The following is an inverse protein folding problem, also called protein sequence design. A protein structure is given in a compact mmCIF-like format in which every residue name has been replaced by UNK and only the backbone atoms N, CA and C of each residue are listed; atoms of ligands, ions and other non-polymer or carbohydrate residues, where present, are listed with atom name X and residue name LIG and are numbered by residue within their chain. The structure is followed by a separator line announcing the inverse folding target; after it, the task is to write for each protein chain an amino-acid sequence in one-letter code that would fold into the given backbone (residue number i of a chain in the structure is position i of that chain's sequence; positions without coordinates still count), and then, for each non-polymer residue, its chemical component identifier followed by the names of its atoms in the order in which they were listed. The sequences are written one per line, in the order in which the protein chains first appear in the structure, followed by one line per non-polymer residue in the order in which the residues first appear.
data_IF_222957692107
#
_entry.id   IF_222957692107
#
_cell.length_a   1.000
_cell.length_b   1.000
_cell.length_c   1.000
_cell.angle_alpha   90.00
_cell.angle_beta   90.00
_cell.angle_gamma   90.00
#
_symmetry.space_group_name_H-M   'P 1'
#
loop_
_entity.id
_entity.type
_entity.pdbx_description
1 polymer ?
#
# COMPACT_ATOMS: atom_id res chain seq x y z
N UNK A 1 -9.18 -7.89 16.06
CA UNK A 1 -8.86 -6.73 15.24
C UNK A 1 -9.78 -5.23 15.98
N UNK A 2 -8.90 -4.55 16.00
CA UNK A 2 -8.62 -3.51 16.81
C UNK A 2 -9.02 -2.41 15.77
N UNK A 3 -10.43 -1.79 15.87
CA UNK A 3 -10.69 -0.69 15.53
C UNK A 3 -10.18 0.69 15.71
N UNK A 4 -9.17 1.47 15.04
CA UNK A 4 -8.52 2.62 16.03
C UNK A 4 -9.33 3.98 15.65
N UNK A 5 -10.50 3.72 15.17
CA UNK A 5 -11.68 5.47 14.56
C UNK A 5 -11.87 6.00 15.75
N UNK A 6 -11.83 5.40 16.96
CA UNK A 6 -12.05 5.75 18.16
C UNK A 6 -10.89 6.81 18.58
N UNK A 7 -9.45 6.66 18.44
CA UNK A 7 -8.57 7.36 19.23
C UNK A 7 -8.13 8.25 17.76
N UNK A 8 -8.80 7.72 16.43
CA UNK A 8 -8.36 8.97 15.30
C UNK A 8 -9.46 9.82 14.95
N UNK A 9 -10.05 10.47 15.89
CA UNK A 9 -10.97 11.47 15.82
C UNK A 9 -10.62 12.99 16.05
N UNK A 10 -9.19 12.76 16.46
CA UNK A 10 -8.11 14.04 16.31
C UNK A 10 -7.73 14.54 17.63
N UNK A 11 -8.47 13.89 19.01
CA UNK A 11 -8.15 14.62 19.92
C UNK A 11 -7.07 13.24 20.47
N UNK A 12 -7.16 12.32 20.15
CA UNK A 12 -5.88 10.81 19.78
C UNK A 12 -4.50 11.21 19.31
N UNK A 13 -4.96 10.17 18.11
CA UNK A 13 -3.14 10.10 17.41
C UNK A 13 -3.51 10.55 16.52
N UNK A 14 -3.01 11.05 15.88
CA UNK A 14 -2.35 11.87 14.41
C UNK A 14 -2.90 10.95 12.95
N UNK A 15 -2.38 9.79 12.98
CA UNK A 15 -2.27 8.47 12.14
C UNK A 15 -1.57 7.48 12.64
N UNK A 16 -2.71 6.25 12.38
CA UNK A 16 -1.56 4.80 12.09
C UNK A 16 -1.41 4.22 10.93
N UNK A 17 -1.05 3.07 11.16
CA UNK A 17 -0.91 1.99 9.82
C UNK A 17 -2.28 1.46 9.38
N UNK A 18 -2.48 2.35 8.17
CA UNK A 18 -3.38 2.41 7.78
C UNK A 18 -3.88 0.85 6.81
N UNK A 19 -3.44 -0.31 7.67
CA UNK A 19 -4.03 -2.01 7.21
C UNK A 19 -4.99 -1.45 6.71
N UNK A 20 -6.66 -1.48 7.50
CA UNK A 20 -7.56 -1.63 7.19
C UNK A 20 -8.29 -0.58 6.00
N UNK A 21 -7.92 0.42 6.15
CA UNK A 21 -7.96 1.42 4.90
C UNK A 21 -7.64 2.00 3.87
N UNK A 22 -6.15 0.76 3.82
CA UNK A 22 -5.75 1.15 2.77
C UNK A 22 -5.02 -0.14 1.71
N UNK A 23 -4.21 -0.33 2.87
CA UNK A 23 -3.14 -2.44 2.57
C UNK A 23 -4.06 -3.28 1.90
N UNK A 24 -5.02 -3.36 2.67
CA UNK A 24 -6.00 -4.73 2.29
C UNK A 24 -6.69 -4.90 1.45
N UNK A 25 -7.70 -3.45 1.05
CA UNK A 25 -8.10 -3.53 -0.17
C UNK A 25 -7.62 -3.34 -1.49
N UNK A 26 -6.30 -2.90 -1.00
CA UNK A 26 -5.30 -2.86 -2.18
C UNK A 26 -5.11 -4.22 -2.46
N UNK A 27 -4.43 -4.96 -1.70
CA UNK A 27 -4.03 -6.73 -2.09
C UNK A 27 -5.12 -6.97 -2.45
N UNK A 28 -6.44 -7.25 -1.60
CA UNK A 28 -7.30 -8.32 -2.31
C UNK A 28 -7.79 -8.12 -3.60
N UNK A 29 -7.67 -6.76 -3.99
CA UNK A 29 -7.81 -6.65 -5.88
C UNK A 29 -6.54 -6.75 -6.83
N UNK A 30 -5.47 -6.65 -5.90
CA UNK A 30 -4.24 -7.10 -7.16
C UNK A 30 -3.76 -8.66 -6.68
N UNK A 31 -4.32 -8.95 -5.95
CA UNK A 31 -3.43 -10.25 -5.74
C UNK A 31 -3.18 -11.41 -6.75
N UNK A 32 -2.13 -12.06 -6.58
CA UNK A 32 -2.05 -13.06 -7.62
C UNK A 32 -3.74 -14.04 -6.41
N UNK A 33 -4.06 -14.69 -8.14
CA UNK A 33 -5.56 -15.60 -7.09
C UNK A 33 -4.91 -16.73 -6.89
N UNK A 34 -4.11 -17.29 -7.49
CA UNK A 34 -3.12 -18.80 -6.70
C UNK A 34 -1.93 -18.36 -6.01
N UNK A 35 -1.88 -17.55 -5.50
CA UNK A 35 -1.22 -16.87 -3.88
C UNK A 35 -1.72 -17.86 -2.97
N UNK A 36 -0.64 -18.78 -2.08
CA UNK A 36 -0.78 -18.94 -1.14
C UNK A 36 -0.45 -18.08 0.30
N UNK A 37 -0.17 -17.34 -0.01
CA UNK A 37 0.14 -16.09 0.79
C UNK A 37 -1.08 -15.91 1.79
N UNK A 38 -1.12 -15.87 3.40
CA UNK A 38 -1.85 -15.69 3.98
C UNK A 38 -1.89 -13.99 4.69
N UNK A 39 -2.56 -13.63 5.54
CA UNK A 39 -2.64 -12.48 6.25
C UNK A 39 -1.84 -12.64 7.50
N UNK A 40 -0.50 -12.15 7.59
CA UNK A 40 0.59 -12.19 8.85
C UNK A 40 0.59 -13.36 9.70
N UNK A 41 0.64 -14.65 8.79
CA UNK A 41 0.06 -15.75 8.96
C UNK A 41 -0.76 -15.92 10.32
N UNK A 42 -2.01 -15.36 9.84
CA UNK A 42 -3.21 -15.72 10.61
C UNK A 42 -3.78 -17.09 9.95
N UNK A 43 -3.69 -17.63 9.02
CA UNK A 43 -4.03 -18.44 8.23
C UNK A 43 -5.35 -17.87 7.12
N UNK A 44 -5.25 -17.12 7.11
CA UNK A 44 -6.46 -16.07 6.45
C UNK A 44 -6.11 -15.66 4.99
N UNK A 45 -5.74 -16.64 3.67
CA UNK A 45 -6.01 -16.67 2.67
C UNK A 45 -6.50 -14.62 1.86
N UNK A 46 -5.15 -14.06 0.97
CA UNK A 46 -6.17 -13.22 0.43
C UNK A 46 -7.15 -13.84 -0.48
N UNK A 47 -8.18 -13.33 -0.30
CA UNK A 47 -9.22 -13.80 -1.41
C UNK A 47 -9.47 -12.38 -2.59
N UNK A 48 -9.21 -12.63 -3.61
CA UNK A 48 -9.65 -11.78 -4.58
C UNK A 48 -10.74 -11.08 -4.63
N UNK A 49 -11.12 -9.39 -4.93
CA UNK A 49 -12.13 -8.86 -4.93
C UNK A 49 -11.82 -8.21 -6.13
N UNK A 50 -13.41 -7.52 -6.35
CA UNK A 50 -12.96 -6.72 -7.59
C UNK A 50 -12.89 -5.27 -7.16
N UNK A 51 -12.22 -4.55 -8.18
CA UNK A 51 -11.90 -2.91 -8.13
C UNK A 51 -12.80 -2.12 -7.57
N UNK A 52 -14.22 -2.63 -7.85
CA UNK A 52 -15.09 -1.75 -7.02
C UNK A 52 -15.32 -1.75 -5.61
N UNK A 53 -15.57 -3.16 -5.23
CA UNK A 53 -14.94 -3.56 -3.37
C UNK A 53 -13.94 -2.77 -3.40
N UNK A 54 -12.61 -2.61 -3.50
CA UNK A 54 -11.44 -1.60 -3.12
C UNK A 54 -11.91 -0.33 -3.00
N UNK A 55 -12.32 -0.08 -4.11
CA UNK A 55 -12.79 1.34 -4.12
C UNK A 55 -13.85 2.00 -3.19
N UNK A 56 -14.99 1.15 -2.98
CA UNK A 56 -15.86 0.90 -1.67
C UNK A 56 -15.42 1.33 -0.41
N UNK A 57 -14.37 0.63 -0.32
CA UNK A 57 -13.43 0.30 0.81
C UNK A 57 -12.66 1.18 1.35
N UNK A 58 -11.39 1.92 0.20
CA UNK A 58 -11.51 3.44 0.31
C UNK A 58 -11.88 4.64 0.69
N UNK A 59 -13.16 4.52 -0.12
CA UNK A 59 -14.17 5.82 -0.17
C UNK A 59 -14.79 5.76 1.57
N UNK A 60 -14.97 4.48 1.92
CA UNK A 60 -15.02 4.47 3.42
C UNK A 60 -14.15 4.76 4.66
N UNK A 61 -12.91 4.57 4.62
CA UNK A 61 -11.88 4.96 4.97
C UNK A 61 -11.46 6.11 5.42
N UNK A 62 -11.44 6.57 4.28
CA UNK A 62 -11.29 8.25 4.38
C UNK A 62 -12.52 9.06 5.07
N UNK A 63 -13.71 8.64 5.18
CA UNK A 63 -15.55 9.07 5.45
C UNK A 63 -15.56 9.03 6.76
N UNK A 64 -14.72 8.41 7.37
CA UNK A 64 -14.64 7.93 8.99
C UNK A 64 -14.06 8.63 9.88
N UNK A 65 -12.99 9.20 9.40
CA UNK A 65 -12.19 10.38 10.44
C UNK A 65 -12.25 11.54 9.67
N UNK A 66 -11.81 12.72 10.42
CA UNK A 66 -11.35 14.03 10.12
C UNK A 66 -10.51 14.02 8.77
N UNK A 67 -10.47 14.65 7.87
CA UNK A 67 -9.85 14.61 6.67
C UNK A 67 -8.28 15.16 6.90
N UNK A 68 -8.53 15.53 8.50
CA UNK A 68 -6.91 16.07 8.90
C UNK A 68 -6.09 14.65 9.19
N UNK A 69 -6.90 13.97 9.50
CA UNK A 69 -6.46 12.32 9.94
C UNK A 69 -6.27 11.76 8.83
N UNK A 70 -7.28 11.82 7.67
CA UNK A 70 -7.35 10.87 6.63
C UNK A 70 -5.71 11.26 5.84
N UNK A 71 -5.99 12.95 5.82
CA UNK A 71 -4.07 13.05 5.01
C UNK A 71 -2.93 12.66 5.74
N UNK A 72 -3.04 12.44 7.02
CA UNK A 72 -1.32 11.78 8.29
C UNK A 72 -1.51 10.76 7.52
N UNK A 73 -3.04 9.55 7.74
CA UNK A 73 -2.92 7.70 7.86
C UNK A 73 -1.47 7.38 7.09
N UNK A 74 -0.29 6.75 7.44
CA UNK A 74 0.56 6.10 6.78
C UNK A 74 -0.28 4.94 6.23
N UNK A 75 -0.58 5.56 4.65
CA UNK A 75 -0.48 4.20 3.67
C UNK A 75 0.57 3.37 3.26
N UNK A 76 0.37 1.96 3.73
CA UNK A 76 1.79 1.15 3.00
C UNK A 76 1.38 0.06 1.90
N UNK A 77 1.91 -0.35 1.63
CA UNK A 77 1.99 -1.72 0.88
C UNK A 77 2.67 -3.15 1.20
N UNK A 78 3.46 -3.01 2.25
CA UNK A 78 3.60 -3.71 3.23
C UNK A 78 4.65 -3.38 4.23
N UNK A 79 4.67 -3.80 5.52
CA UNK A 79 5.88 -3.84 6.57
C UNK A 79 6.78 -5.03 6.48
N UNK A 80 7.34 -4.71 7.68
CA UNK A 80 8.40 -5.88 8.40
C UNK A 80 7.30 -7.30 9.16
N UNK A 81 5.73 -6.89 8.79
CA UNK A 81 4.83 -7.71 9.82
C UNK A 81 4.10 -8.56 8.22
N UNK A 82 4.46 -8.36 7.22
CA UNK A 82 3.92 -8.57 6.15
C UNK A 82 4.64 -9.21 5.31
N UNK A 83 4.27 -10.08 4.09
CA UNK A 83 4.85 -10.30 2.94
C UNK A 83 5.54 -9.26 2.25
N UNK A 84 6.26 -9.55 1.19
CA UNK A 84 6.51 -8.25 0.15
C UNK A 84 4.91 -8.02 -0.87
N UNK A 85 4.89 -6.69 -1.06
CA UNK A 85 4.13 -6.52 -2.12
C UNK A 85 4.18 -7.45 -3.30
N UNK A 86 5.39 -7.35 -3.72
CA UNK A 86 5.77 -8.04 -5.09
C UNK A 86 5.47 -9.47 -4.53
N UNK A 87 5.97 -10.06 -3.65
CA UNK A 87 5.13 -11.77 -3.74
C UNK A 87 3.85 -11.60 -3.54
N UNK A 88 2.90 -10.99 -2.75
CA UNK A 88 1.41 -10.88 -2.77
C UNK A 88 1.08 -10.47 -4.31
N UNK A 89 1.31 -9.74 -4.86
CA UNK A 89 0.87 -9.41 -6.68
C UNK A 89 1.50 -10.18 -7.57
N UNK A 90 2.54 -10.36 -8.09
CA UNK A 90 3.21 -11.26 -8.82
C UNK A 90 3.39 -10.27 -9.73
N UNK A 91 2.42 -9.65 -10.68
CA UNK A 91 2.53 -8.81 -11.55
C UNK A 91 2.92 -7.50 -11.92
N UNK A 92 4.00 -7.39 -12.60
CA UNK A 92 4.68 -6.08 -12.57
C UNK A 92 3.59 -4.58 -12.88
N UNK A 93 2.66 -4.86 -13.97
CA UNK A 93 1.74 -4.09 -14.29
C UNK A 93 0.79 -3.49 -13.42
N UNK A 94 0.19 -4.94 -11.94
CA UNK A 94 -0.49 -4.77 -11.50
C UNK A 94 0.86 -4.17 -10.13
N UNK A 95 1.89 -4.47 -10.05
CA UNK A 95 2.63 -3.60 -8.98
C UNK A 95 2.88 -1.83 -9.40
N UNK A 96 2.86 -1.69 -10.83
CA UNK A 96 2.70 -0.10 -11.26
C UNK A 96 1.57 0.60 -10.40
N UNK A 97 -0.07 -0.33 -10.52
CA UNK A 97 -1.41 -0.14 -10.62
C UNK A 97 -0.60 0.08 -9.00
N UNK A 98 -0.41 -0.38 -8.16
CA UNK A 98 0.17 -0.82 -6.47
C UNK A 98 0.44 0.58 -5.97
N UNK A 99 1.56 1.08 -6.49
CA UNK A 99 2.08 2.23 -5.97
C UNK A 99 1.29 3.45 -6.63
N UNK A 100 1.12 3.29 -7.89
CA UNK A 100 0.54 4.59 -8.05
C UNK A 100 -1.03 4.62 -7.36
N UNK A 101 -1.87 3.71 -7.03
CA UNK A 101 -2.79 4.08 -5.71
C UNK A 101 -2.25 4.60 -4.53
N UNK A 102 -1.12 3.92 -4.07
CA UNK A 102 0.27 4.68 -3.04
C UNK A 102 0.55 6.38 -2.82
N UNK A 103 0.52 6.19 -4.22
CA UNK A 103 0.94 7.78 -4.25
C UNK A 103 0.18 8.78 -5.01
N UNK A 104 -1.29 8.24 -5.28
CA UNK A 104 -2.22 9.44 -5.22
C UNK A 104 -3.64 9.32 -4.46
N UNK A 105 -3.23 8.36 -3.32
CA UNK A 105 -4.45 8.76 -2.55
C UNK A 105 -4.38 8.97 -1.24
N UNK A 106 -5.07 9.63 -0.58
CA UNK A 106 -4.70 10.89 0.53
C UNK A 106 -4.12 10.11 1.93
N UNK A 107 -3.49 10.40 2.30
CA UNK A 107 -2.20 10.09 3.39
C UNK A 107 -0.63 10.36 2.86
N UNK A 108 -0.12 9.45 3.90
CA UNK A 108 1.39 9.43 3.82
C UNK A 108 1.82 8.83 3.30
N UNK A 109 1.86 8.16 2.06
CA UNK A 109 2.72 7.30 1.20
C UNK A 109 4.36 6.53 1.83
N UNK A 110 3.97 5.15 2.58
CA UNK A 110 5.12 4.85 3.24
C UNK A 110 5.84 3.84 2.28
N UNK A 111 7.26 3.35 1.81
CA UNK A 111 7.61 2.30 1.10
C UNK A 111 8.29 1.33 2.02
N UNK A 112 7.94 0.04 2.28
CA UNK A 112 9.23 -0.79 2.73
C UNK A 112 10.46 -0.75 2.15
N UNK A 113 11.40 -0.76 3.09
CA UNK A 113 13.25 -0.83 2.36
C UNK A 113 12.81 -2.27 1.50
N UNK A 114 13.43 -1.99 0.26
CA UNK A 114 13.66 -3.19 -0.59
C UNK A 114 12.32 -3.60 -1.30
N UNK A 115 11.39 -2.77 -1.11
CA UNK A 115 10.03 -3.04 -1.86
C UNK A 115 10.14 -2.49 -3.61
N UNK A 116 11.15 -1.09 -3.25
CA UNK A 116 11.57 -0.19 -4.42
C UNK A 116 12.86 -1.34 -5.11
N UNK A 117 12.87 -2.17 -4.86
CA UNK A 117 14.06 -3.06 -5.56
C UNK A 117 13.29 -4.15 -5.95
N UNK A 118 12.35 -4.50 -6.08
CA UNK A 118 11.72 -6.02 -6.30
C UNK A 118 11.58 -6.53 -5.51
N UNK A 119 11.93 -6.50 -3.99
CA UNK A 119 11.81 -7.08 -2.93
C UNK A 119 11.08 -8.62 -2.71
N UNK A 120 11.49 -9.80 -2.46
CA UNK A 120 9.76 -10.77 -2.49
C UNK A 120 10.67 -11.26 -1.15
N UNK A 121 9.57 -11.58 -0.36
CA UNK A 121 9.59 -12.98 0.69
C UNK A 121 7.57 -12.54 1.10
N UNK A 122 7.79 -14.17 2.00
CA UNK A 122 6.36 -14.32 2.95
C UNK A 122 6.61 -13.46 4.14
N UNK A 123 5.81 -13.60 5.10
CA UNK A 123 6.07 -12.83 6.03
C UNK A 123 6.84 -13.18 7.26
N UNK A 124 7.11 -12.36 8.22
CA UNK A 124 8.03 -12.37 9.44
C UNK A 124 9.04 -12.69 8.96
N UNK A 125 10.60 -13.07 9.10
CA UNK A 125 11.54 -13.47 8.39
C UNK A 125 12.25 -13.31 7.46
N UNK A 126 11.00 -14.01 6.80
CA UNK A 126 10.99 -13.92 5.62
C UNK A 126 11.00 -12.99 4.68
N UNK A 127 10.20 -11.63 5.03
CA UNK A 127 10.35 -10.58 4.46
C UNK A 127 11.45 -9.61 4.89
N UNK A 128 12.21 -10.04 5.75
CA UNK A 128 12.88 -9.37 6.77
C UNK A 128 14.84 -9.72 6.39
N UNK A 129 14.95 -9.64 5.22
CA UNK A 129 16.01 -10.18 4.27
C UNK A 129 17.09 -9.16 4.36
N UNK A 130 18.43 -8.84 4.76
CA UNK A 130 19.32 -8.22 4.35
C UNK A 130 19.43 -7.63 3.28
N UNK A 131 19.45 -6.34 2.86
CA UNK A 131 19.38 -5.66 1.48
C UNK A 131 20.76 -5.82 0.75
N UNK A 132 20.60 -5.95 -0.99
CA UNK A 132 21.22 -6.44 -1.62
C UNK A 132 22.03 -5.28 -2.29
N UNK A 133 22.98 -4.76 -1.50
CA UNK A 133 23.82 -3.76 -1.68
C UNK A 133 24.69 -3.79 -3.01
N UNK A 134 25.29 -4.69 -2.95
CA UNK A 134 26.25 -5.28 -3.83
C UNK A 134 25.90 -5.86 -5.36
N UNK A 135 24.46 -5.75 -5.38
CA UNK A 135 23.71 -6.08 -6.79
C UNK A 135 24.32 -5.54 -7.51
N UNK A 136 24.37 -6.35 -9.11
CA UNK A 136 25.23 -5.56 -10.63
C UNK A 136 24.22 -4.32 -10.74
N UNK A 137 24.95 -3.24 -11.22
CA UNK A 137 24.16 -2.23 -11.56
C UNK A 137 23.09 -2.32 -12.64
N UNK A 138 21.73 -2.02 -12.61
CA UNK A 138 20.56 -2.52 -13.41
C UNK A 138 19.83 -3.19 -12.84
N UNK A 139 20.14 -4.67 -12.13
CA UNK A 139 19.56 -5.30 -11.84
C UNK A 139 17.73 -4.71 -11.21
N UNK A 140 18.04 -3.69 -10.36
CA UNK A 140 16.73 -3.40 -9.90
C UNK A 140 15.78 -1.96 -11.01
N UNK A 141 16.80 -1.85 -11.98
CA UNK A 141 16.37 -0.28 -12.16
C UNK A 141 15.20 -0.23 -13.08
N UNK A 142 14.04 -1.44 -12.86
CA UNK A 142 12.66 -0.97 -13.52
C UNK A 142 11.77 -0.99 -11.97
N UNK A 143 12.15 -1.62 -10.92
CA UNK A 143 11.49 -1.01 -9.56
C UNK A 143 12.01 0.47 -9.42
N UNK A 144 13.26 0.79 -9.35
CA UNK A 144 13.57 1.77 -9.18
C UNK A 144 12.91 3.05 -10.01
N UNK A 145 13.07 3.06 -10.64
CA UNK A 145 12.20 3.97 -11.98
C UNK A 145 10.86 3.83 -11.70
N UNK A 146 10.32 2.99 -11.30
CA UNK A 146 8.56 2.86 -10.78
C UNK A 146 8.27 3.79 -9.55
N UNK A 147 9.64 3.63 -8.44
CA UNK A 147 9.21 4.21 -7.66
C UNK A 147 9.77 5.77 -7.88
N UNK A 148 10.73 5.77 -8.74
CA UNK A 148 11.63 7.32 -8.69
C UNK A 148 10.33 7.69 -9.57
N UNK A 149 10.09 7.43 -10.38
CA UNK A 149 8.93 8.60 -11.25
C UNK A 149 7.39 8.55 -10.53
N UNK A 150 6.92 8.06 -10.14
CA UNK A 150 5.31 8.14 -9.08
C UNK A 150 5.89 8.71 -7.55
N UNK A 151 6.65 8.47 -6.90
CA UNK A 151 6.87 9.24 -5.70
C UNK A 151 7.36 10.83 -6.87
N UNK A 152 8.01 11.08 -8.14
CA UNK A 152 8.73 12.49 -8.49
C UNK A 152 6.68 13.02 -9.03
N UNK A 153 5.93 11.90 -9.34
CA UNK A 153 4.71 12.40 -9.77
C UNK A 153 3.54 13.16 -8.13
N UNK A 154 4.35 12.69 -7.49
CA UNK A 154 3.28 13.02 -6.20
C UNK A 154 4.41 14.45 -5.95
N UNK A 155 5.51 14.28 -6.04
CA UNK A 155 5.94 15.67 -5.11
C UNK A 155 5.92 16.76 -6.50
N UNK A 156 5.95 16.56 -7.59
CA UNK A 156 5.53 17.66 -8.06
C UNK A 156 3.86 18.55 -8.84
N UNK A 157 3.13 17.67 -7.73
CA UNK A 157 1.69 17.71 -8.42
C UNK A 157 1.00 18.16 -6.77
N UNK A 158 1.41 19.28 -6.40
CA UNK A 158 0.34 19.66 -5.31
C UNK A 158 -0.78 19.19 -5.07
N UNK A 159 -1.90 19.08 -6.09
CA UNK A 159 -3.22 18.25 -5.96
C UNK A 159 -2.99 17.14 -5.12
N UNK A 160 -1.90 16.33 -5.27
CA UNK A 160 -1.74 14.71 -4.84
C UNK A 160 -1.46 14.75 -3.54
N UNK A 161 -1.09 15.65 -2.91
CA UNK A 161 -0.49 16.01 -1.45
C UNK A 161 -1.81 16.63 -0.86
N UNK A 162 -1.85 17.74 -1.30
CA UNK A 162 -2.75 18.63 -0.57
C UNK A 162 -4.33 18.84 -1.26
N UNK A 163 -4.60 18.11 -2.28
CA UNK A 163 -5.88 18.21 -3.06
C UNK A 163 -7.02 17.34 -2.00
N UNK A 164 -8.15 17.29 -2.80
CA UNK A 164 -9.15 16.62 -2.27
C UNK A 164 -9.30 15.69 -3.33
N UNK A 165 -9.91 14.36 -2.89
CA UNK A 165 -10.03 13.15 -3.65
C UNK A 165 -11.45 13.33 -3.97
N UNK A 166 -12.15 12.88 -5.65
CA UNK A 166 -13.01 12.25 -5.81
C UNK A 166 -13.37 11.45 -6.64
N UNK A 167 -14.16 9.99 -6.67
CA UNK A 167 -14.06 9.06 -7.57
C UNK A 167 -14.88 9.28 -8.45
N UNK A 168 -14.64 9.52 -10.03
CA UNK A 168 -15.26 10.37 -11.04
C UNK A 168 -15.96 8.83 -11.79
N UNK A 169 -15.38 7.45 -11.90
CA UNK A 169 -15.83 6.33 -12.47
C UNK A 169 -15.67 5.43 -11.40
N UNK A 170 -16.03 4.32 -11.07
CA UNK A 170 -16.12 2.80 -10.96
C UNK A 170 -16.88 1.67 -11.42
N UNK A 171 -15.77 1.22 -12.57
CA UNK A 171 -16.68 -0.10 -12.92
C UNK A 171 -16.02 -1.40 -12.44
#
# INVERSE_FOLDING_TARGET
HQDPVGDLQGDGWQASMNYGGFSRPVWTWLCDPDSDIDYMEAGVPFRRRSGASMAATLREAVARVPWKVATAQWNILGSHDTARVRTIIGDDRLLDVAVGILVTYPGVPMVFAGDERDAEGSTGEGARFCMDWDAPEGRHARAMARYGELLRLRRDHPALTLGGMRWAAVS
#
